data_IF_158131687411
#
_entry.id   IF_158131687411
#
_cell.length_a   1.000
_cell.length_b   1.000
_cell.length_c   1.000
_cell.angle_alpha   90.00
_cell.angle_beta   90.00
_cell.angle_gamma   90.00
#
_symmetry.space_group_name_H-M   'P 1'
#
loop_
_entity.id
_entity.type
_entity.pdbx_description
1 polymer ?
#
# COMPACT_ATOMS: atom_id res chain seq x y z
N UNK A 1 -9.66 15.82 26.68
CA UNK A 1 -8.04 16.42 26.19
C UNK A 1 -7.00 16.86 27.52
N UNK A 2 -7.77 18.11 27.61
CA UNK A 2 -7.66 18.74 28.82
C UNK A 2 -8.00 18.39 30.28
N UNK A 3 -6.08 18.34 31.49
CA UNK A 3 -5.73 18.30 32.57
C UNK A 3 -5.86 16.68 32.53
N UNK A 4 -5.19 15.87 31.66
CA UNK A 4 -4.61 14.73 31.56
C UNK A 4 -3.56 14.76 31.43
N UNK A 5 -2.12 13.73 31.73
CA UNK A 5 -1.34 13.63 30.33
C UNK A 5 -1.17 12.06 29.76
N UNK A 6 -0.95 12.65 28.69
CA UNK A 6 -0.55 11.00 28.19
C UNK A 6 0.68 10.70 27.76
N UNK A 7 1.20 9.18 27.45
CA UNK A 7 2.59 9.24 27.04
C UNK A 7 2.16 8.72 25.50
N UNK A 8 2.43 9.13 24.47
CA UNK A 8 2.01 9.02 23.19
C UNK A 8 3.44 8.16 22.44
N UNK A 9 2.91 7.03 21.74
CA UNK A 9 3.50 6.98 20.72
C UNK A 9 3.80 7.71 19.28
N UNK A 10 4.77 7.89 19.01
CA UNK A 10 5.04 8.82 17.57
C UNK A 10 6.05 8.18 16.74
N UNK A 11 6.13 8.09 15.63
CA UNK A 11 7.10 7.86 14.80
C UNK A 11 6.43 7.79 12.79
N UNK A 12 7.57 8.03 12.13
CA UNK A 12 7.43 8.54 11.18
C UNK A 12 8.71 8.16 10.26
N UNK A 13 7.43 7.13 9.48
CA UNK A 13 9.09 6.24 8.80
C UNK A 13 8.78 6.95 7.23
N UNK A 14 10.16 7.43 6.84
CA UNK A 14 10.82 8.09 5.43
C UNK A 14 10.86 7.10 4.64
N UNK A 15 10.22 7.27 3.38
CA UNK A 15 10.20 6.20 2.32
C UNK A 15 8.83 5.01 2.20
N UNK A 16 8.59 5.14 3.27
CA UNK A 16 6.98 4.34 3.26
C UNK A 16 5.34 4.89 3.02
N UNK A 17 6.10 5.76 2.33
CA UNK A 17 4.43 6.58 2.05
C UNK A 17 4.32 6.08 0.55
N UNK A 18 3.09 5.69 0.03
CA UNK A 18 2.34 4.92 -0.80
C UNK A 18 3.35 5.06 -2.15
N UNK A 19 3.73 6.29 -2.51
CA UNK A 19 4.40 6.88 -4.06
C UNK A 19 5.83 6.13 -3.72
N UNK A 20 6.56 6.10 -2.70
CA UNK A 20 8.08 5.77 -2.28
C UNK A 20 8.11 4.39 -1.86
N UNK A 21 6.52 3.91 -1.38
CA UNK A 21 6.48 2.39 -1.86
C UNK A 21 6.72 1.76 -3.08
N UNK A 22 6.31 2.48 -4.17
CA UNK A 22 5.34 1.68 -5.66
C UNK A 22 7.21 1.47 -5.87
N UNK A 23 8.08 2.83 -6.05
CA UNK A 23 9.26 2.85 -6.30
C UNK A 23 10.12 1.20 -5.78
N UNK A 24 9.87 1.44 -4.28
CA UNK A 24 10.15 0.25 -3.39
C UNK A 24 10.49 -0.82 -3.91
N UNK A 25 9.20 -1.46 -4.27
CA UNK A 25 8.48 -2.60 -4.85
C UNK A 25 8.83 -2.34 -6.07
N UNK A 26 9.11 -1.34 -7.38
CA UNK A 26 9.66 -1.83 -8.50
C UNK A 26 11.49 -2.40 -8.91
N UNK A 27 11.83 -1.93 -7.35
CA UNK A 27 13.16 -1.95 -6.74
C UNK A 27 14.02 -0.69 -8.04
N UNK A 28 13.26 0.34 -7.79
CA UNK A 28 13.95 1.53 -8.51
C UNK A 28 14.70 2.45 -7.80
N UNK A 29 14.43 2.22 -6.69
CA UNK A 29 15.26 3.52 -5.49
C UNK A 29 16.40 3.03 -5.08
N UNK A 30 17.22 1.79 -5.98
CA UNK A 30 18.70 1.50 -5.78
C UNK A 30 19.60 1.64 -6.62
N UNK A 31 19.03 2.33 -7.99
CA UNK A 31 19.16 2.19 -9.25
C UNK A 31 19.94 3.22 -9.99
N UNK A 32 20.42 4.26 -9.38
CA UNK A 32 20.89 5.40 -9.71
C UNK A 32 21.97 5.15 -10.50
N UNK A 33 22.12 5.23 -12.20
CA UNK A 33 23.58 4.86 -12.38
C UNK A 33 23.16 3.64 -13.37
N UNK A 34 22.26 3.02 -13.66
CA UNK A 34 21.96 1.61 -14.49
C UNK A 34 21.58 1.86 -15.35
N UNK A 35 21.78 1.47 -16.44
CA UNK A 35 21.29 1.38 -18.08
C UNK A 35 20.03 1.82 -18.43
N UNK A 36 19.68 2.05 -19.39
CA UNK A 36 17.72 2.38 -19.52
C UNK A 36 17.13 1.06 -19.75
N UNK A 37 16.68 0.70 -18.37
CA UNK A 37 15.84 -0.44 -18.57
C UNK A 37 14.13 -0.34 -17.79
N UNK A 38 13.64 -0.81 -18.63
CA UNK A 38 12.24 -0.93 -17.67
C UNK A 38 12.07 -1.75 -16.84
N UNK A 39 11.75 -1.27 -15.13
CA UNK A 39 11.63 -1.62 -13.98
C UNK A 39 10.10 -2.60 -14.04
N UNK A 40 9.95 -3.61 -14.23
CA UNK A 40 9.20 -4.79 -13.95
C UNK A 40 8.54 -5.36 -12.80
N UNK A 41 7.28 -5.49 -12.92
CA UNK A 41 6.89 -5.77 -11.28
C UNK A 41 5.56 -6.74 -11.48
N UNK A 42 5.58 -7.66 -10.54
CA UNK A 42 4.20 -8.32 -10.94
C UNK A 42 2.68 -8.15 -9.78
N UNK A 43 2.68 -7.02 -9.65
CA UNK A 43 1.56 -6.16 -9.77
C UNK A 43 1.38 -5.72 -10.52
N UNK A 44 1.68 -5.37 -11.34
CA UNK A 44 1.33 -4.72 -12.55
C UNK A 44 0.72 -5.50 -13.84
N UNK A 45 -0.22 -4.87 -15.21
CA UNK A 45 -0.52 -5.37 -15.91
C UNK A 45 0.52 -6.20 -16.84
N UNK A 46 0.42 -7.32 -17.89
CA UNK A 46 1.56 -7.66 -18.64
C UNK A 46 1.67 -6.38 -19.80
N UNK A 47 1.00 -6.50 -20.01
CA UNK A 47 0.71 -5.33 -21.04
C UNK A 47 0.57 -3.66 -20.94
N UNK A 48 1.51 -3.25 -19.22
CA UNK A 48 1.32 -1.86 -19.31
C UNK A 48 2.79 -1.83 -20.00
N UNK A 49 2.96 -0.89 -20.08
CA UNK A 49 4.24 -0.04 -20.42
C UNK A 49 3.69 1.52 -20.09
N UNK A 50 4.86 2.06 -19.26
CA UNK A 50 4.32 3.71 -18.87
C UNK A 50 5.70 4.07 -18.31
N UNK A 51 5.33 5.53 -18.45
CA UNK A 51 6.41 6.40 -17.30
C UNK A 51 5.88 7.12 -16.25
N UNK A 52 7.00 7.36 -15.55
CA UNK A 52 6.36 7.63 -14.08
C UNK A 52 7.19 9.08 -13.72
N UNK A 53 7.28 10.60 -13.23
CA UNK A 53 8.31 11.23 -13.35
C UNK A 53 8.35 11.54 -11.40
N UNK A 54 9.14 10.83 -10.62
CA UNK A 54 9.31 11.29 -9.45
C UNK A 54 10.50 11.50 -8.67
N UNK A 55 10.46 12.48 -8.10
CA UNK A 55 11.74 13.51 -7.48
C UNK A 55 12.57 13.72 -8.44
N UNK A 56 12.28 14.54 -9.70
CA UNK A 56 12.91 14.91 -10.86
C UNK A 56 13.21 13.59 -11.83
N UNK A 57 13.50 12.39 -11.62
CA UNK A 57 13.93 11.16 -11.95
C UNK A 57 12.70 10.32 -13.05
N UNK A 58 12.80 9.97 -14.05
CA UNK A 58 11.96 9.78 -15.10
C UNK A 58 12.13 8.27 -14.90
N UNK A 59 10.99 7.28 -14.63
CA UNK A 59 11.36 5.95 -14.28
C UNK A 59 10.53 5.52 -15.70
N UNK A 60 10.89 4.04 -16.47
CA UNK A 60 10.60 3.50 -17.54
C UNK A 60 9.58 2.16 -16.36
N UNK A 61 8.71 1.59 -16.43
CA UNK A 61 8.15 0.61 -15.78
C UNK A 61 6.76 0.26 -16.78
N UNK A 62 6.75 -1.26 -16.06
CA UNK A 62 5.94 -2.04 -16.55
C UNK A 62 5.21 -3.29 -16.05
N UNK A 63 4.35 -4.23 -16.46
CA UNK A 63 4.30 -5.54 -15.91
C UNK A 63 5.65 -6.33 -16.27
N UNK A 64 5.73 -7.44 -15.57
CA UNK A 64 6.10 -8.54 -16.14
C UNK A 64 5.75 -9.35 -16.92
N UNK A 65 6.66 -9.68 -18.34
CA UNK A 65 6.35 -10.29 -19.21
C UNK A 65 6.00 -12.15 -19.07
N UNK A 66 6.81 -12.56 -18.39
CA UNK A 66 6.75 -13.86 -17.92
C UNK A 66 6.98 -13.97 -16.50
N UNK A 67 6.69 -15.35 -16.26
CA UNK A 67 6.55 -15.75 -14.65
C UNK A 67 4.99 -15.51 -14.14
N UNK A 68 4.65 -15.82 -13.03
CA UNK A 68 3.60 -15.77 -12.37
C UNK A 68 3.08 -14.42 -12.26
N UNK A 69 1.82 -14.11 -12.14
CA UNK A 69 1.04 -12.51 -11.84
C UNK A 69 -0.14 -12.64 -11.03
N UNK A 70 -0.80 -11.99 -10.23
CA UNK A 70 -1.52 -12.09 -9.45
C UNK A 70 -1.04 -11.92 -7.66
N UNK A 71 -1.83 -11.92 -7.01
CA UNK A 71 -1.51 -11.33 -5.56
C UNK A 71 -0.02 -12.25 -4.99
N UNK A 72 -0.33 -13.09 -4.94
CA UNK A 72 1.03 -13.92 -4.35
C UNK A 72 2.19 -13.43 -5.00
N UNK A 73 2.47 -13.36 -5.77
CA UNK A 73 4.01 -12.77 -6.42
C UNK A 73 3.73 -11.29 -6.10
N UNK A 74 2.78 -10.57 -6.21
CA UNK A 74 2.94 -8.81 -5.97
C UNK A 74 3.13 -8.98 -4.58
N UNK A 75 2.52 -9.64 -3.43
CA UNK A 75 2.60 -9.57 -1.85
C UNK A 75 4.31 -10.09 -1.71
N UNK A 76 4.68 -11.10 -2.88
CA UNK A 76 6.48 -11.29 -2.22
C UNK A 76 7.42 -10.23 -2.86
N UNK A 77 6.75 -9.49 -3.87
CA UNK A 77 7.57 -8.28 -4.05
C UNK A 77 7.83 -6.96 -2.98
N UNK A 78 5.97 -6.82 -3.00
CA UNK A 78 5.71 -5.48 -1.84
C UNK A 78 6.55 -5.98 -0.09
N UNK A 79 6.38 -7.53 0.09
CA UNK A 79 7.01 -7.76 1.16
C UNK A 79 8.60 -7.28 1.98
N UNK A 80 9.21 -7.81 0.67
CA UNK A 80 10.89 -7.22 1.10
C UNK A 80 10.64 -5.09 0.72
N UNK A 81 9.79 -4.60 0.47
CA UNK A 81 9.86 -3.43 1.08
C UNK A 81 9.72 -3.09 2.55
N UNK A 82 8.69 -3.98 3.24
CA UNK A 82 8.08 -3.38 4.97
C UNK A 82 8.85 -4.41 6.12
N UNK A 83 9.63 -6.27 5.55
CA UNK A 83 9.34 -7.02 6.07
C UNK A 83 10.93 -6.63 7.19
N UNK A 84 10.75 -5.98 8.32
CA UNK A 84 11.73 -6.21 9.42
C UNK A 84 12.22 -4.45 9.33
N UNK A 85 11.25 -3.81 8.87
CA UNK A 85 12.10 -2.63 9.16
C UNK A 85 11.01 -1.38 9.71
N UNK A 86 10.07 -1.68 10.27
CA UNK A 86 9.40 -1.11 10.95
C UNK A 86 8.93 -1.70 12.25
N UNK A 87 8.70 -1.05 13.60
CA UNK A 87 8.53 -1.15 14.74
C UNK A 87 7.19 -1.96 15.27
N UNK A 88 6.80 -2.83 15.73
CA UNK A 88 6.09 -3.63 16.22
C UNK A 88 5.98 -3.19 17.74
N UNK A 89 4.78 -2.20 18.47
CA UNK A 89 4.40 -1.80 19.47
C UNK A 89 3.33 -3.38 19.87
N UNK A 90 3.53 -3.69 21.12
CA UNK A 90 2.61 -4.81 21.45
C UNK A 90 1.17 -4.45 21.94
N UNK A 91 0.87 -2.97 21.96
CA UNK A 91 -0.01 -2.23 22.19
C UNK A 91 -1.35 -2.56 20.71
N UNK A 92 -0.79 -3.01 20.07
CA UNK A 92 -1.40 -2.78 18.58
C UNK A 92 -2.46 -3.78 18.40
N UNK A 93 -2.00 -4.81 19.61
CA UNK A 93 -3.03 -5.64 19.55
C UNK A 93 -4.55 -5.97 20.28
N UNK A 94 -4.40 -4.38 20.70
CA UNK A 94 -5.46 -4.49 21.93
C UNK A 94 -6.49 -3.59 21.94
N UNK A 95 -6.70 -2.57 20.58
CA UNK A 95 -7.68 -1.49 20.52
C UNK A 95 -7.59 -1.64 18.65
N UNK A 96 -8.49 -0.72 18.75
CA UNK A 96 -8.79 -0.30 17.39
C UNK A 96 -8.17 0.87 16.91
N UNK A 97 -8.11 1.34 15.72
CA UNK A 97 -7.36 2.21 14.82
C UNK A 97 -7.66 3.01 14.08
N UNK A 98 -7.61 4.48 14.09
CA UNK A 98 -7.94 5.36 13.07
C UNK A 98 -7.10 5.40 11.67
N UNK A 99 -7.43 4.82 10.72
CA UNK A 99 -6.55 5.34 9.44
C UNK A 99 -7.02 6.05 8.43
N UNK A 100 -6.04 7.14 7.96
CA UNK A 100 -6.42 7.81 7.09
C UNK A 100 -5.49 7.61 5.98
N UNK A 101 -6.07 8.75 5.12
CA UNK A 101 -4.78 9.16 3.91
C UNK A 101 -5.16 7.89 2.97
N UNK A 102 -4.27 7.39 2.12
CA UNK A 102 -4.13 6.57 1.24
C UNK A 102 -4.88 4.77 1.73
N UNK A 103 -5.36 4.46 3.22
CA UNK A 103 -5.68 3.35 3.13
C UNK A 103 -7.40 3.65 3.27
N UNK A 104 -7.82 5.34 3.44
CA UNK A 104 -8.91 5.65 2.79
C UNK A 104 -9.31 6.03 1.59
N UNK A 105 -7.99 6.03 0.88
CA UNK A 105 -8.33 6.77 -0.63
C UNK A 105 -8.50 5.17 -1.59
N UNK A 106 -7.51 4.31 -1.18
CA UNK A 106 -8.01 3.05 -1.73
C UNK A 106 -8.77 2.21 -1.42
N UNK A 107 -9.48 2.18 0.08
CA UNK A 107 -10.69 1.64 0.45
C UNK A 107 -11.91 2.48 -0.44
N UNK A 108 -11.90 3.50 -1.04
CA UNK A 108 -13.03 3.80 -1.25
C UNK A 108 -12.92 4.34 -2.69
N UNK A 109 -11.46 3.72 -3.19
CA UNK A 109 -11.03 3.39 -5.07
C UNK A 109 -12.12 1.95 -5.07
N UNK A 110 -12.06 1.31 -4.20
CA UNK A 110 -12.40 -0.22 -4.32
C UNK A 110 -13.83 -0.32 -3.76
N UNK A 111 -14.62 0.32 -3.35
CA UNK A 111 -15.86 0.32 -2.90
C UNK A 111 -16.13 -0.48 -1.64
N UNK A 112 -14.84 -0.68 -0.63
CA UNK A 112 -14.92 -0.74 0.53
C UNK A 112 -15.62 -0.01 1.50
N UNK A 113 -15.20 1.34 1.49
CA UNK A 113 -16.07 2.09 2.15
C UNK A 113 -16.98 3.01 1.55
N UNK A 114 -17.86 3.70 2.04
CA UNK A 114 -18.30 5.10 1.36
C UNK A 114 -17.61 6.70 1.39
N UNK A 115 -17.17 7.48 0.33
CA UNK A 115 -16.55 8.60 -0.08
C UNK A 115 -17.32 9.38 1.03
N UNK A 116 -18.40 9.32 1.57
CA UNK A 116 -18.42 10.66 2.42
C UNK A 116 -18.80 10.09 3.63
N UNK A 117 -18.85 9.09 4.22
CA UNK A 117 -19.61 8.55 5.84
C UNK A 117 -17.92 7.80 5.75
N UNK A 118 -16.91 7.69 5.17
CA UNK A 118 -15.99 6.66 5.15
C UNK A 118 -16.36 4.92 5.77
N UNK A 119 -15.71 4.53 6.69
CA UNK A 119 -16.29 3.19 7.03
C UNK A 119 -15.38 2.22 8.15
N UNK A 120 -15.85 1.02 8.69
CA UNK A 120 -15.13 0.08 9.55
C UNK A 120 -14.06 -0.90 8.81
N UNK A 121 -13.58 -1.11 8.44
CA UNK A 121 -12.82 -2.31 8.06
C UNK A 121 -11.91 -2.84 9.22
N UNK A 122 -11.75 -4.25 8.28
CA UNK A 122 -10.71 -5.46 9.50
C UNK A 122 -9.15 -5.21 8.65
N UNK A 123 -8.54 -5.40 9.31
CA UNK A 123 -6.78 -5.76 8.12
C UNK A 123 -7.18 -6.72 7.30
N UNK A 124 -7.99 -8.15 7.56
CA UNK A 124 -8.32 -9.08 6.73
C UNK A 124 -8.92 -8.46 5.58
N UNK A 125 -9.78 -7.44 5.79
CA UNK A 125 -10.81 -6.83 4.14
C UNK A 125 -10.21 -6.20 3.51
N UNK A 126 -8.61 -5.48 3.73
CA UNK A 126 -7.77 -5.35 2.75
C UNK A 126 -7.41 -6.33 1.64
N UNK A 127 -6.70 -7.55 2.56
CA UNK A 127 -5.70 -8.43 1.68
C UNK A 127 -7.23 -9.18 1.18
N UNK A 128 -7.72 -9.08 1.38
CA UNK A 128 -9.50 -10.35 0.47
C UNK A 128 -9.75 -9.27 -0.58
N UNK A 129 -9.87 -8.04 -0.60
CA UNK A 129 -9.97 -6.92 -1.85
C UNK A 129 -8.57 -6.77 -2.58
N UNK A 130 -7.40 -6.96 -1.80
CA UNK A 130 -6.23 -6.97 -2.83
C UNK A 130 -5.66 -8.33 -3.69
N UNK A 131 -6.30 -9.49 -3.11
CA UNK A 131 -6.60 -10.85 -4.21
C UNK A 131 -7.49 -10.70 -5.50
N UNK A 132 -8.91 -10.41 -4.87
CA UNK A 132 -10.06 -9.58 -5.72
C UNK A 132 -9.58 -8.82 -6.83
N UNK A 133 -8.43 -7.82 -6.35
CA UNK A 133 -7.96 -6.63 -7.77
C UNK A 133 -6.79 -7.24 -8.35
N UNK A 134 -5.91 -7.97 -7.58
CA UNK A 134 -4.71 -8.75 -8.25
C UNK A 134 -5.12 -10.16 -9.48
N UNK A 135 -6.20 -10.52 -8.75
CA UNK A 135 -6.62 -11.97 -9.29
C UNK A 135 -7.33 -11.56 -10.91
N UNK A 136 -7.96 -9.98 -11.15
CA UNK A 136 -8.42 -9.72 -12.19
C UNK A 136 -7.54 -8.52 -12.53
N UNK A 137 -6.11 -8.30 -12.52
CA UNK A 137 -5.17 -7.35 -12.84
C UNK A 137 -5.36 -7.30 -14.62
N UNK A 138 -5.07 -8.31 -15.21
CA UNK A 138 -4.87 -8.23 -16.77
C UNK A 138 -6.36 -7.66 -17.06
N UNK A 139 -7.40 -7.72 -16.41
CA UNK A 139 -8.77 -7.74 -17.32
C UNK A 139 -9.08 -5.95 -16.33
N UNK A 140 -8.03 -5.35 -15.78
CA UNK A 140 -8.29 -3.75 -15.19
C UNK A 140 -8.33 -2.58 -16.00
N UNK A 141 -9.56 -2.27 -16.36
CA UNK A 141 -9.45 -0.99 -17.11
C UNK A 141 -9.85 0.23 -16.13
N UNK A 142 -9.89 0.36 -14.65
CA UNK A 142 -10.14 1.74 -13.53
C UNK A 142 -8.54 2.25 -13.96
N UNK A 143 -8.63 3.70 -13.03
CA UNK A 143 -8.09 5.02 -13.52
C UNK A 143 -6.43 4.52 -12.69
N UNK A 144 -6.09 3.88 -12.12
CA UNK A 144 -4.79 3.68 -11.65
C UNK A 144 -4.01 2.21 -12.00
N UNK A 145 -3.07 2.22 -12.76
CA UNK A 145 -2.59 0.33 -12.81
C UNK A 145 -1.89 0.19 -11.27
N UNK A 146 -1.99 0.83 -10.49
CA UNK A 146 -1.06 0.87 -8.76
C UNK A 146 -2.28 0.02 -8.03
N UNK A 147 -3.50 -0.33 -8.71
CA UNK A 147 -4.13 -0.88 -7.35
C UNK A 147 -3.76 -1.93 -6.49
N UNK A 148 -3.31 -3.05 -7.86
CA UNK A 148 -3.03 -4.17 -7.03
C UNK A 148 -1.73 -4.27 -5.91
N UNK A 149 -0.94 -3.30 -6.36
CA UNK A 149 0.28 -2.88 -5.89
C UNK A 149 0.27 -2.12 -4.38
N UNK A 150 -1.00 -1.28 -4.12
CA UNK A 150 -1.32 -0.16 -3.12
C UNK A 150 -1.56 -0.75 -2.32
N UNK A 151 -2.77 -2.17 -2.57
CA UNK A 151 -3.96 -2.65 -1.75
C UNK A 151 -2.74 -3.67 -1.21
N UNK A 152 -1.78 -4.36 -1.78
CA UNK A 152 -0.73 -5.53 -1.20
C UNK A 152 0.04 -4.74 -0.84
N UNK A 153 0.64 -3.62 -0.82
CA UNK A 153 1.18 -2.72 -0.04
C UNK A 153 0.84 -2.62 1.41
N UNK A 154 -0.78 -1.73 1.51
CA UNK A 154 -1.43 -1.70 2.67
C UNK A 154 -1.49 -3.34 3.33
N UNK A 155 -2.29 -3.75 3.10
CA UNK A 155 -1.87 -5.21 3.80
C UNK A 155 -0.74 -5.94 4.15
N UNK A 156 0.61 -5.58 3.15
CA UNK A 156 1.89 -5.93 3.93
C UNK A 156 2.16 -5.01 5.23
N UNK A 157 2.07 -3.68 5.10
CA UNK A 157 2.28 -2.74 5.70
C UNK A 157 1.35 -3.00 7.25
N UNK A 158 0.49 -3.09 7.31
CA UNK A 158 -0.57 -3.56 8.31
C UNK A 158 -0.01 -4.64 9.47
N UNK A 159 -0.18 -6.13 8.07
CA UNK A 159 0.50 -7.15 9.00
C UNK A 159 1.77 -7.24 9.44
N UNK A 160 3.06 -7.26 8.39
CA UNK A 160 4.25 -7.80 8.31
C UNK A 160 4.92 -6.56 8.62
N UNK A 161 4.71 -5.13 8.39
CA UNK A 161 5.22 -4.09 8.70
C UNK A 161 4.96 -3.68 10.53
N UNK A 162 3.27 -3.52 10.67
CA UNK A 162 3.09 -2.77 11.70
C UNK A 162 2.68 -3.81 12.62
N UNK A 163 2.66 -4.80 11.99
CA UNK A 163 2.13 -6.52 13.35
C UNK A 163 1.04 -6.43 13.58
N UNK A 164 -0.14 -6.08 12.85
CA UNK A 164 -1.66 -5.91 13.25
C UNK A 164 -2.25 -7.07 12.96
N UNK A 165 -3.79 -7.88 13.48
CA UNK A 165 -4.10 -8.98 13.41
C UNK A 165 -5.32 -8.93 12.37
N UNK A 166 -5.24 -9.70 11.63
CA UNK A 166 -6.29 -10.00 10.66
C UNK A 166 -7.66 -9.23 11.05
N UNK A 167 -8.13 -9.54 12.39
CA UNK A 167 -9.52 -8.87 12.95
C UNK A 167 -9.49 -7.75 13.56
N UNK A 168 -7.98 -7.03 13.57
CA UNK A 168 -8.28 -5.82 14.29
C UNK A 168 -8.67 -4.83 13.27
N UNK A 169 -9.54 -4.08 14.13
CA UNK A 169 -10.59 -2.64 13.52
C UNK A 169 -9.83 -1.86 13.10
N UNK A 170 -9.75 -0.97 11.87
CA UNK A 170 -9.42 0.21 11.45
C UNK A 170 -10.87 1.20 11.59
N UNK A 171 -10.63 2.16 11.42
CA UNK A 171 -11.59 3.17 11.30
C UNK A 171 -11.19 3.93 10.06
N UNK A 172 -11.55 3.99 9.13
CA UNK A 172 -11.17 4.78 7.76
C UNK A 172 -11.69 5.96 7.76
N UNK A 173 -11.02 6.73 7.66
CA UNK A 173 -12.10 8.04 7.61
C UNK A 173 -11.23 9.35 6.95
N UNK A 174 -11.60 10.05 6.09
CA UNK A 174 -11.08 11.28 5.39
C UNK A 174 -10.74 12.55 6.69
N UNK A 175 -9.11 12.42 6.64
CA UNK A 175 -8.80 13.32 7.62
C UNK A 175 -9.00 15.25 7.46
N UNK A 176 -10.67 15.55 7.47
CA UNK A 176 -11.12 16.72 7.40
C UNK A 176 -10.24 17.56 8.06
N UNK A 177 -8.70 18.88 7.43
CA UNK A 177 -8.52 19.55 7.79
C UNK A 177 -9.61 20.61 7.26
N UNK A 178 -10.74 21.04 8.66
CA UNK A 178 -11.08 22.24 8.54
C UNK A 178 -9.90 23.15 8.96
N UNK A 179 -9.44 23.95 7.56
CA UNK A 179 -8.76 25.11 7.90
C UNK A 179 -9.63 26.25 8.36
#
# INVERSE_FOLDING_TARGET
MFNSTYKLYTHSYLGFGLKAARLATLGALATEGIDPHTFRSACLPRYLEAEWIFGGVKYQYGGNQEGEVGFEPCYAEVLRVVQGKLHQPDEIHRSSFYAFSYYYDRAVDTDMIDYEKGGVLKVEDFERKAREVCDNLENFTSGSPFLCMDLSYITALLKDGFGFADDTILKNMQAQLYL
#
